data_IF_657084098077
#
_entry.id   IF_657084098077
#
_cell.length_a   1.000
_cell.length_b   1.000
_cell.length_c   1.000
_cell.angle_alpha   90.00
_cell.angle_beta   90.00
_cell.angle_gamma   90.00
#
_symmetry.space_group_name_H-M   'P 1'
#
loop_
_entity.id
_entity.type
_entity.pdbx_description
1 polymer ?
#
# COMPACT_ATOMS: atom_id res chain seq x y z
N UNK A 1 -9.06 -28.14 -6.94
CA UNK A 1 -8.39 -26.72 -6.96
C UNK A 1 -7.16 -26.75 -6.01
N UNK A 2 -5.72 -26.34 -6.33
CA UNK A 2 -4.97 -26.59 -4.99
C UNK A 2 -5.68 -25.27 -4.14
N UNK A 3 -5.97 -24.97 -2.94
CA UNK A 3 -5.65 -24.15 -2.14
C UNK A 3 -4.76 -23.27 -2.27
N UNK A 4 -4.85 -21.99 -2.43
CA UNK A 4 -3.24 -21.23 -2.13
C UNK A 4 -3.22 -21.00 -0.95
N UNK A 5 -1.88 -21.40 -0.23
CA UNK A 5 -1.65 -20.77 1.24
C UNK A 5 -1.28 -19.46 1.28
N UNK A 6 -1.43 -18.74 1.85
CA UNK A 6 -1.49 -17.27 2.63
C UNK A 6 -0.52 -17.39 3.59
N UNK A 7 0.51 -16.34 3.19
CA UNK A 7 1.60 -16.22 4.29
C UNK A 7 1.17 -15.04 4.82
N UNK A 8 0.52 -14.83 6.00
CA UNK A 8 0.59 -13.15 6.60
C UNK A 8 1.60 -13.12 7.51
N UNK A 9 2.31 -11.63 7.44
CA UNK A 9 3.49 -11.21 8.23
C UNK A 9 2.92 -9.82 8.71
N UNK A 10 2.78 -9.99 10.45
CA UNK A 10 3.29 -8.86 10.89
C UNK A 10 4.52 -8.60 11.56
N UNK A 11 4.55 -7.26 11.88
CA UNK A 11 5.79 -6.82 12.15
C UNK A 11 5.59 -5.33 12.84
N UNK A 12 6.07 -5.35 14.30
CA UNK A 12 5.85 -4.83 15.45
C UNK A 12 7.19 -4.04 16.32
N UNK A 13 6.98 -2.97 17.00
CA UNK A 13 7.97 -2.70 17.76
C UNK A 13 7.65 -1.83 18.46
N UNK A 14 7.24 -1.81 19.92
CA UNK A 14 6.41 -1.46 20.88
C UNK A 14 5.18 -1.10 20.39
N UNK A 15 4.47 -1.94 20.21
CA UNK A 15 2.88 -1.44 19.76
C UNK A 15 1.97 -2.75 20.85
N UNK A 16 2.30 -2.19 21.68
CA UNK A 16 1.53 -3.75 23.09
C UNK A 16 -0.18 -2.69 22.98
N UNK A 17 -0.36 -1.61 22.76
CA UNK A 17 -1.88 -1.54 21.95
C UNK A 17 -2.47 -2.08 21.13
N UNK A 18 -1.71 -1.96 20.09
CA UNK A 18 -2.30 -2.49 18.66
C UNK A 18 -2.10 -3.74 18.24
N UNK A 19 -0.70 -4.79 19.04
CA UNK A 19 -0.61 -5.89 18.36
C UNK A 19 -1.70 -6.89 18.00
N UNK A 20 -2.44 -6.93 19.91
CA UNK A 20 -3.55 -7.78 20.18
C UNK A 20 -4.45 -7.97 18.69
N UNK A 21 -5.13 -6.25 18.37
CA UNK A 21 -6.50 -6.66 17.22
C UNK A 21 -5.76 -6.93 16.08
N UNK A 22 -4.37 -6.99 15.89
CA UNK A 22 -3.65 -7.52 14.72
C UNK A 22 -3.63 -8.60 14.90
N UNK A 23 -3.57 -9.21 15.92
CA UNK A 23 -2.91 -11.07 15.76
C UNK A 23 -4.36 -11.75 15.68
N UNK A 24 -5.51 -11.08 16.49
CA UNK A 24 -6.90 -11.64 16.65
C UNK A 24 -7.90 -11.65 15.76
N UNK A 25 -7.39 -10.34 14.55
CA UNK A 25 -7.85 -9.93 12.90
C UNK A 25 -7.26 -11.41 12.68
N UNK A 26 -5.99 -11.84 12.22
CA UNK A 26 -5.72 -12.88 11.40
C UNK A 26 -6.41 -14.34 11.98
N UNK A 27 -6.26 -14.61 13.19
CA UNK A 27 -6.91 -15.74 13.61
C UNK A 27 -8.01 -15.61 13.67
N UNK A 28 -8.84 -15.03 13.57
CA UNK A 28 -10.34 -15.05 13.11
C UNK A 28 -10.85 -15.11 11.72
N UNK A 29 -10.00 -15.47 10.74
CA UNK A 29 -10.23 -15.29 9.47
C UNK A 29 -10.87 -16.55 8.98
N UNK A 30 -11.84 -16.84 8.51
CA UNK A 30 -12.54 -18.23 7.66
C UNK A 30 -11.83 -18.98 6.96
N UNK A 31 -10.91 -18.75 6.02
CA UNK A 31 -9.76 -19.03 5.73
C UNK A 31 -9.03 -20.02 5.98
N UNK A 32 -8.43 -21.16 6.07
CA UNK A 32 -7.61 -21.77 6.84
C UNK A 32 -6.68 -22.45 6.51
N UNK A 33 -6.40 -22.34 5.25
CA UNK A 33 -5.08 -22.74 4.57
C UNK A 33 -3.90 -21.32 4.62
N UNK A 34 -3.45 -21.12 6.18
CA UNK A 34 -2.97 -19.41 6.09
C UNK A 34 -1.84 -20.13 6.93
N UNK A 35 -0.59 -19.30 6.53
CA UNK A 35 0.35 -19.36 7.42
C UNK A 35 0.97 -17.93 8.30
N UNK A 36 0.81 -18.00 9.35
CA UNK A 36 0.87 -16.61 10.20
C UNK A 36 2.49 -16.38 10.85
N UNK A 37 3.27 -15.35 10.53
CA UNK A 37 4.41 -14.94 10.74
C UNK A 37 4.64 -14.03 11.64
N UNK A 38 5.38 -13.65 13.13
CA UNK A 38 5.09 -12.16 13.14
C UNK A 38 6.87 -12.07 13.68
N UNK A 39 7.09 -11.15 13.30
CA UNK A 39 8.26 -10.53 13.61
C UNK A 39 8.82 -9.30 14.99
N UNK A 40 9.20 -9.81 15.51
CA UNK A 40 9.40 -8.71 16.65
C UNK A 40 10.49 -7.98 17.08
N UNK A 41 10.61 -6.53 16.82
CA UNK A 41 11.92 -5.96 16.70
C UNK A 41 12.51 -5.89 18.20
N UNK A 42 12.04 -6.79 19.07
CA UNK A 42 13.21 -6.73 20.22
C UNK A 42 12.23 -5.45 21.65
N UNK A 43 10.71 -5.53 21.60
CA UNK A 43 9.83 -4.40 22.31
C UNK A 43 9.77 -5.15 23.55
N UNK A 44 10.30 -3.60 24.15
CA UNK A 44 10.20 -3.42 25.50
C UNK A 44 8.91 -2.80 26.42
N UNK A 45 7.72 -3.06 25.76
CA UNK A 45 6.54 -2.56 26.01
C UNK A 45 4.91 -3.37 26.49
N UNK A 46 6.06 -4.62 26.35
CA UNK A 46 4.97 -5.86 26.92
C UNK A 46 4.15 -6.24 25.52
N UNK A 47 4.40 -5.63 23.72
CA UNK A 47 3.83 -6.80 23.30
C UNK A 47 4.57 -8.05 22.73
N UNK A 48 5.52 -8.60 23.39
CA UNK A 48 6.32 -9.40 23.49
C UNK A 48 4.84 -11.01 23.83
N UNK A 49 5.18 -10.61 25.09
CA UNK A 49 3.92 -10.98 26.14
C UNK A 49 2.87 -11.38 25.65
N UNK A 50 2.40 -10.28 24.63
CA UNK A 50 1.17 -10.44 24.38
C UNK A 50 1.45 -11.39 22.79
N UNK A 51 2.65 -11.50 22.36
CA UNK A 51 2.47 -12.40 21.21
C UNK A 51 2.55 -14.05 21.75
N UNK A 52 3.30 -13.99 22.84
CA UNK A 52 3.18 -15.33 23.44
C UNK A 52 2.38 -16.04 23.86
N UNK A 53 0.99 -14.83 24.44
CA UNK A 53 -0.33 -15.48 24.80
C UNK A 53 -0.94 -16.37 23.25
N UNK A 54 -0.86 -15.64 22.73
CA UNK A 54 -1.21 -16.03 21.39
C UNK A 54 -0.49 -16.56 20.19
N UNK A 55 0.48 -17.44 20.85
CA UNK A 55 1.58 -18.49 20.40
C UNK A 55 0.77 -19.27 19.48
N UNK A 56 -0.31 -20.01 20.35
CA UNK A 56 -0.86 -20.82 19.63
C UNK A 56 -1.66 -20.41 18.09
N UNK A 57 -1.73 -19.46 17.79
CA UNK A 57 -2.46 -19.01 16.38
C UNK A 57 -1.36 -18.53 15.04
N UNK A 58 0.17 -18.37 16.03
CA UNK A 58 1.22 -18.15 15.28
C UNK A 58 2.10 -19.21 14.65
N UNK A 59 2.64 -19.50 13.66
CA UNK A 59 2.57 -20.24 13.23
C UNK A 59 4.75 -20.59 13.36
N UNK A 60 5.41 -19.06 13.12
CA UNK A 60 6.49 -18.38 13.48
C UNK A 60 6.00 -17.58 13.85
N UNK A 61 7.28 -17.03 15.31
CA UNK A 61 7.44 -15.89 15.45
C UNK A 61 8.72 -15.58 16.20
N UNK A 62 9.42 -14.57 16.15
CA UNK A 62 10.82 -14.10 17.13
C UNK A 62 10.88 -12.74 17.51
N UNK A 63 11.53 -12.50 18.72
CA UNK A 63 11.43 -11.54 19.26
C UNK A 63 13.07 -10.81 19.57
N UNK A 64 13.46 -9.92 18.51
CA UNK A 64 14.93 -10.00 18.80
C UNK A 64 15.26 -8.24 18.42
N UNK A 65 16.27 -7.45 18.97
CA UNK A 65 16.82 -6.06 17.91
C UNK A 65 16.73 -6.61 16.17
N UNK A 66 15.77 -5.55 15.45
CA UNK A 66 16.03 -5.63 13.95
C UNK A 66 16.62 -4.48 13.82
N UNK A 67 17.05 -3.97 12.52
CA UNK A 67 17.48 -2.68 11.78
C UNK A 67 16.49 -1.69 11.53
N UNK A 68 14.63 -2.18 11.83
CA UNK A 68 13.83 -1.29 11.33
C UNK A 68 12.58 -2.05 10.78
N UNK A 69 12.18 -1.61 9.77
CA UNK A 69 10.62 -2.28 9.61
C UNK A 69 10.65 -3.18 8.07
N UNK A 70 11.89 -2.38 7.16
CA UNK A 70 12.04 -3.70 6.39
C UNK A 70 12.99 -4.91 6.62
N UNK A 71 13.61 -4.65 7.26
CA UNK A 71 14.47 -5.72 7.66
C UNK A 71 13.89 -6.50 8.19
N UNK A 72 12.57 -6.04 9.21
CA UNK A 72 12.08 -7.06 10.07
C UNK A 72 10.94 -7.37 8.86
N UNK A 73 10.14 -6.71 7.82
CA UNK A 73 9.33 -7.23 7.02
C UNK A 73 9.88 -8.62 5.89
N UNK A 74 11.47 -8.48 5.45
CA UNK A 74 12.28 -9.22 4.75
C UNK A 74 12.61 -10.44 5.81
N UNK A 75 12.96 -10.22 6.78
CA UNK A 75 13.10 -11.40 8.25
C UNK A 75 11.62 -12.40 7.99
N UNK A 76 10.33 -11.85 8.27
CA UNK A 76 9.33 -12.34 8.11
C UNK A 76 9.09 -13.43 6.60
N UNK A 77 9.43 -12.28 5.60
CA UNK A 77 9.65 -12.94 4.28
C UNK A 77 10.21 -14.01 3.99
N UNK A 78 11.68 -14.22 4.59
CA UNK A 78 12.40 -15.53 4.62
C UNK A 78 12.10 -16.54 4.91
N UNK A 79 10.99 -16.64 6.01
CA UNK A 79 10.38 -17.81 6.86
C UNK A 79 8.79 -18.22 6.03
N UNK A 80 8.51 -17.61 5.12
CA UNK A 80 7.53 -17.51 4.59
C UNK A 80 7.12 -18.00 3.47
N UNK A 81 6.26 -19.49 3.52
CA UNK A 81 6.03 -20.59 2.47
C UNK A 81 4.64 -20.60 1.52
N UNK A 82 4.03 -19.61 1.97
CA UNK A 82 2.55 -19.65 1.34
C UNK A 82 3.17 -19.32 -0.67
N UNK A 83 1.70 -19.37 -1.25
CA UNK A 83 1.80 -19.21 -2.83
C UNK A 83 2.30 -17.46 -2.69
N UNK A 84 1.52 -16.78 -1.53
CA UNK A 84 1.26 -15.32 -1.85
C UNK A 84 1.70 -14.51 0.01
N UNK A 85 2.52 -13.41 -0.15
CA UNK A 85 2.32 -12.95 1.26
C UNK A 85 1.80 -11.42 1.28
N UNK A 86 1.42 -11.31 2.62
CA UNK A 86 0.65 -9.78 2.79
C UNK A 86 1.25 -9.45 4.38
N UNK A 87 1.65 -8.30 4.24
CA UNK A 87 2.05 -7.59 5.14
C UNK A 87 0.70 -7.20 5.99
N UNK A 88 0.68 -7.22 6.92
CA UNK A 88 -0.82 -6.82 8.49
C UNK A 88 0.52 -6.30 9.38
N UNK A 89 0.42 -5.12 9.50
CA UNK A 89 1.82 -4.48 10.53
C UNK A 89 0.76 -4.31 11.55
N UNK A 90 1.49 -4.47 12.86
CA UNK A 90 0.80 -4.07 14.01
C UNK A 90 -0.09 -2.39 13.59
N UNK A 91 -1.38 -2.60 14.27
CA UNK A 91 -1.97 -1.50 14.16
C UNK A 91 -3.07 -1.98 12.81
N UNK A 92 -2.66 -2.79 11.85
CA UNK A 92 -3.70 -2.99 11.09
C UNK A 92 -4.46 -4.42 11.16
N UNK A 93 -5.44 -4.10 10.58
CA UNK A 93 -6.75 -5.45 10.63
C UNK A 93 -7.11 -5.60 9.35
N UNK A 94 -7.60 -7.02 8.92
CA UNK A 94 -8.72 -7.65 8.14
C UNK A 94 -9.60 -6.56 7.96
N UNK A 95 -10.54 -6.24 7.09
CA UNK A 95 -11.67 -5.72 6.77
C UNK A 95 -12.78 -6.24 7.39
N UNK A 96 -12.43 -7.58 7.13
CA UNK A 96 -13.47 -9.01 7.65
C UNK A 96 -13.19 -10.19 8.05
N UNK A 97 -13.84 -10.97 8.46
CA UNK A 97 -13.41 -12.36 8.87
C UNK A 97 -12.96 -13.03 7.50
N UNK A 98 -13.88 -13.10 6.62
CA UNK A 98 -13.88 -13.55 5.24
C UNK A 98 -13.04 -13.10 4.25
N UNK A 99 -12.14 -11.83 4.49
CA UNK A 99 -11.37 -11.32 3.52
C UNK A 99 -10.63 -12.37 2.75
N UNK A 100 -9.89 -12.85 3.40
CA UNK A 100 -8.42 -14.51 2.66
C UNK A 100 -9.87 -15.04 1.55
N UNK A 101 -10.73 -15.60 2.72
CA UNK A 101 -11.32 -16.17 1.57
C UNK A 101 -11.91 -15.90 0.68
N UNK A 102 -12.24 -14.70 0.08
CA UNK A 102 -13.09 -13.85 -0.91
C UNK A 102 -11.71 -13.46 -1.84
N UNK A 103 -10.77 -13.29 -1.24
CA UNK A 103 -9.64 -13.12 -2.37
C UNK A 103 -8.85 -14.38 -2.91
N UNK A 104 -9.23 -15.71 -2.07
CA UNK A 104 -8.95 -16.73 -3.13
C UNK A 104 -9.60 -17.46 -3.73
N UNK A 105 -10.84 -17.18 -3.69
CA UNK A 105 -12.34 -17.33 -4.71
C UNK A 105 -12.43 -16.65 -5.75
N UNK A 106 -11.64 -15.33 -5.86
CA UNK A 106 -11.13 -14.67 -6.69
C UNK A 106 -10.36 -15.57 -7.66
N UNK A 107 -9.85 -16.47 -7.34
CA UNK A 107 -8.66 -16.86 -8.35
C UNK A 107 -7.42 -16.42 -8.49
N UNK A 108 -6.76 -16.01 -7.73
CA UNK A 108 -5.49 -14.84 -8.19
C UNK A 108 -4.78 -15.52 -9.41
N UNK A 109 -3.85 -14.92 -10.11
CA UNK A 109 -2.87 -15.91 -10.32
C UNK A 109 -1.95 -14.80 -10.87
N UNK A 110 -1.92 -13.46 -10.95
CA UNK A 110 -1.22 -12.53 -11.37
C UNK A 110 0.33 -12.20 -9.98
N UNK A 111 0.92 -11.63 -10.41
CA UNK A 111 2.17 -11.42 -9.00
C UNK A 111 1.82 -11.09 -8.11
N UNK A 112 1.17 -9.92 -8.31
CA UNK A 112 0.60 -8.54 -7.39
C UNK A 112 -0.96 -8.42 -7.59
N UNK A 113 -1.67 -8.91 -6.21
CA UNK A 113 -3.26 -8.79 -6.70
C UNK A 113 -3.37 -7.59 -5.57
N UNK A 114 -4.11 -6.68 -5.64
CA UNK A 114 -4.20 -5.40 -4.84
C UNK A 114 -5.89 -5.49 -4.48
N UNK A 115 -6.43 -5.52 -3.19
CA UNK A 115 -7.32 -5.07 -2.95
C UNK A 115 -7.57 -3.64 -2.64
N UNK A 116 -9.04 -3.00 -1.98
CA UNK A 116 -9.48 -1.84 -1.54
C UNK A 116 -8.55 -1.69 0.01
N UNK A 117 -8.14 -0.13 0.27
CA UNK A 117 -7.96 -0.11 2.00
C UNK A 117 -9.09 0.41 2.62
N UNK A 118 -9.56 0.36 3.72
CA UNK A 118 -10.61 1.26 4.45
C UNK A 118 -9.94 2.18 5.30
N UNK A 119 -9.93 3.43 5.48
CA UNK A 119 -9.33 4.90 6.13
C UNK A 119 -10.55 5.57 6.75
N UNK A 120 -10.85 5.28 8.09
CA UNK A 120 -11.79 6.14 8.77
C UNK A 120 -12.80 6.07 7.68
N UNK A 121 -13.04 4.85 8.32
CA UNK A 121 -14.69 4.22 7.32
C UNK A 121 -14.82 4.55 5.95
N UNK A 122 -13.89 5.26 5.10
CA UNK A 122 -13.83 5.46 3.78
C UNK A 122 -13.21 4.46 2.94
N UNK A 123 -13.86 3.38 1.88
CA UNK A 123 -13.20 2.40 1.38
C UNK A 123 -12.52 3.31 0.09
N UNK A 124 -10.81 3.36 -0.13
CA UNK A 124 -10.03 3.99 -1.10
C UNK A 124 -9.61 2.76 -1.51
N UNK A 125 -9.91 2.83 -2.98
CA UNK A 125 -9.57 1.71 -4.08
C UNK A 125 -8.20 2.05 -4.28
N UNK A 126 -7.66 0.90 -4.72
CA UNK A 126 -6.43 0.78 -5.46
C UNK A 126 -7.01 1.04 -6.99
N UNK A 127 -6.30 1.46 -8.20
CA UNK A 127 -6.25 1.65 -9.59
C UNK A 127 -6.20 0.34 -10.21
N UNK A 128 -7.53 0.49 -11.20
CA UNK A 128 -7.40 -0.77 -11.99
C UNK A 128 -6.04 -1.56 -13.05
N UNK A 129 -5.71 -0.20 -13.13
CA UNK A 129 -4.22 0.08 -14.52
C UNK A 129 -3.01 0.98 -14.00
N UNK A 130 -1.93 0.11 -13.19
CA UNK A 130 -0.84 0.34 -12.96
C UNK A 130 -0.08 1.34 -13.96
N UNK A 131 0.41 2.27 -14.04
CA UNK A 131 1.54 3.10 -14.88
C UNK A 131 2.52 3.91 -14.00
N UNK A 132 3.52 4.37 -14.52
CA UNK A 132 4.41 5.10 -13.61
C UNK A 132 3.72 6.26 -12.86
N UNK A 133 2.32 6.46 -13.74
CA UNK A 133 1.81 7.64 -12.55
C UNK A 133 1.47 7.79 -11.21
N UNK A 134 1.06 6.38 -11.40
CA UNK A 134 0.94 6.30 -10.19
C UNK A 134 1.72 6.45 -9.20
N UNK A 135 2.49 5.99 -9.47
CA UNK A 135 4.08 5.85 -8.43
C UNK A 135 4.46 6.96 -7.88
N UNK A 136 4.52 7.97 -9.00
CA UNK A 136 5.17 9.67 -9.08
C UNK A 136 3.77 10.18 -8.77
N UNK A 137 2.82 10.01 -8.03
CA UNK A 137 1.77 10.49 -7.31
C UNK A 137 1.30 10.33 -6.38
N UNK A 138 1.68 8.41 -5.82
CA UNK A 138 1.65 7.83 -4.78
C UNK A 138 2.01 6.47 -4.56
N UNK A 139 1.56 5.26 -3.94
CA UNK A 139 1.41 4.33 -3.96
C UNK A 139 0.70 3.40 -4.28
N UNK A 140 0.88 2.18 -4.37
CA UNK A 140 -0.45 1.23 -3.93
C UNK A 140 -0.21 0.91 -2.42
N UNK A 141 -1.53 0.13 -1.57
CA UNK A 141 -1.49 0.03 -0.30
C UNK A 141 -1.23 -1.20 -0.10
N UNK A 142 -0.06 -1.38 0.90
CA UNK A 142 0.89 -2.83 0.90
C UNK A 142 -0.16 -3.19 1.62
N UNK A 143 -0.62 -2.70 3.00
CA UNK A 143 -1.91 -3.55 3.59
C UNK A 143 -2.64 -4.43 2.87
N UNK A 144 -3.11 -3.76 1.66
CA UNK A 144 -3.96 -4.44 0.96
C UNK A 144 -3.71 -4.77 -0.49
N UNK A 145 -2.34 -5.40 -0.53
CA UNK A 145 -1.49 -5.57 -1.54
C UNK A 145 -1.29 -7.32 -0.97
N UNK A 146 -1.51 -8.20 -1.98
CA UNK A 146 -0.65 -9.72 -1.72
C UNK A 146 -0.01 -9.84 -3.35
N UNK A 147 1.42 -10.26 -2.45
CA UNK A 147 2.51 -10.11 -3.70
C UNK A 147 2.42 -12.02 -3.83
N UNK A 148 3.14 -12.51 -4.56
CA UNK A 148 3.20 -13.85 -5.04
C UNK A 148 4.89 -14.03 -4.31
N UNK A 149 5.29 -14.96 -3.58
CA UNK A 149 6.33 -15.42 -2.53
C UNK A 149 7.42 -15.29 -3.19
N UNK A 150 7.35 -15.87 -4.31
CA UNK A 150 8.28 -16.10 -5.00
C UNK A 150 9.12 -14.64 -5.84
N UNK A 151 8.34 -13.67 -6.05
CA UNK A 151 8.75 -12.52 -6.40
C UNK A 151 9.01 -11.33 -5.09
N UNK A 152 8.74 -11.53 -4.02
CA UNK A 152 9.54 -10.90 -2.84
C UNK A 152 10.05 -11.32 -2.63
N UNK A 153 10.81 -12.60 -2.60
CA UNK A 153 11.77 -13.64 -2.23
C UNK A 153 12.98 -12.92 -3.32
N UNK A 154 12.68 -12.97 -4.66
CA UNK A 154 13.55 -12.15 -5.87
C UNK A 154 13.96 -11.08 -5.33
N UNK A 155 13.21 -10.21 -4.85
CA UNK A 155 13.31 -9.08 -4.82
C UNK A 155 12.76 -8.32 -3.96
N UNK A 156 13.66 -8.62 -2.32
CA UNK A 156 13.49 -8.14 -1.13
C UNK A 156 13.39 -6.67 -0.95
N UNK A 157 12.50 -5.85 0.17
CA UNK A 157 13.07 -4.52 0.74
C UNK A 157 13.91 -3.72 0.90
N UNK A 158 13.96 -2.73 -0.01
CA UNK A 158 15.85 -2.06 -0.02
C UNK A 158 15.72 -1.85 1.89
N UNK A 159 16.49 -2.66 2.47
CA UNK A 159 16.67 -2.46 4.10
C UNK A 159 17.68 -0.86 4.15
N UNK A 160 18.23 -0.37 3.21
CA UNK A 160 18.87 0.82 3.37
C UNK A 160 17.55 2.15 3.66
N UNK A 161 16.39 1.82 2.86
CA UNK A 161 15.05 2.53 3.44
C UNK A 161 14.46 2.68 4.73
N UNK A 162 14.24 4.01 4.96
CA UNK A 162 13.43 4.01 6.23
C UNK A 162 11.76 3.93 5.97
N UNK A 163 10.82 4.57 4.83
CA UNK A 163 9.54 4.80 4.77
C UNK A 163 9.66 4.30 3.07
N UNK A 164 9.73 4.03 2.39
CA UNK A 164 9.57 3.87 0.98
C UNK A 164 9.68 2.27 0.30
N UNK A 165 10.19 1.74 1.18
CA UNK A 165 10.62 0.49 0.60
C UNK A 165 9.64 -0.40 -0.08
N UNK A 166 8.43 -0.27 0.07
CA UNK A 166 7.37 -0.59 -0.25
C UNK A 166 6.85 -0.17 -1.84
N UNK A 167 6.78 1.53 -1.56
CA UNK A 167 6.59 2.23 -2.47
C UNK A 167 7.82 1.72 -3.86
N UNK A 168 9.10 1.23 -3.25
CA UNK A 168 10.05 1.45 -4.27
C UNK A 168 9.74 -0.34 -5.08
N UNK A 169 9.87 -1.46 -4.21
CA UNK A 169 9.39 -2.55 -4.63
C UNK A 169 8.19 -2.60 -5.53
N UNK A 170 7.39 -1.85 -5.22
CA UNK A 170 5.98 -2.16 -6.13
C UNK A 170 6.09 -1.35 -7.55
N UNK A 171 7.02 -0.52 -7.23
CA UNK A 171 7.82 0.18 -8.49
C UNK A 171 8.52 -0.43 -9.51
N UNK A 172 9.24 -0.94 -9.20
CA UNK A 172 10.40 -1.83 -9.72
C UNK A 172 9.75 -2.85 -10.32
N UNK A 173 8.97 -3.62 -9.31
CA UNK A 173 8.45 -4.36 -9.43
C UNK A 173 7.54 -4.85 -10.91
N UNK A 174 6.73 -3.57 -11.07
CA UNK A 174 5.29 -3.67 -12.02
C UNK A 174 5.84 -3.16 -13.04
N UNK A 175 6.86 -1.80 -12.98
CA UNK A 175 7.41 -0.57 -14.02
C UNK A 175 8.28 -1.35 -14.74
N UNK A 176 9.18 -2.04 -14.37
CA UNK A 176 10.94 -2.31 -14.57
C UNK A 176 10.61 -3.77 -14.75
N UNK A 177 10.40 -4.66 -13.90
CA UNK A 177 10.07 -6.39 -13.94
C UNK A 177 8.86 -6.66 -14.96
N UNK A 178 7.91 -5.67 -14.76
CA UNK A 178 6.86 -6.71 -15.85
C UNK A 178 5.75 -7.43 -15.10
N UNK A 179 5.93 -7.51 -13.93
CA UNK A 179 5.13 -8.59 -12.78
C UNK A 179 3.51 -7.98 -13.35
N UNK A 180 2.72 -9.22 -13.31
CA UNK A 180 1.51 -9.19 -13.67
C UNK A 180 0.56 -8.78 -12.45
N UNK A 181 -0.21 -7.45 -12.68
CA UNK A 181 -0.87 -7.10 -11.85
C UNK A 181 -2.89 -7.53 -11.94
N UNK A 182 -3.21 -7.42 -11.00
CA UNK A 182 -4.56 -7.39 -10.83
C UNK A 182 -5.00 -6.51 -9.62
N UNK A 183 -6.22 -5.59 -9.74
CA UNK A 183 -7.53 -4.82 -8.99
C UNK A 183 -8.19 -5.56 -8.87
N UNK A 184 -8.72 -6.06 -7.52
CA UNK A 184 -10.06 -7.09 -7.24
C UNK A 184 -10.62 -5.84 -5.71
N UNK A 185 -12.04 -5.77 -6.68
CA UNK A 185 -12.78 -4.91 -5.59
C UNK A 185 -13.63 -5.45 -4.57
N UNK A 186 -12.74 -5.65 -3.40
CA UNK A 186 -12.71 -6.44 -2.75
C UNK A 186 -11.76 -5.54 -1.16
N UNK A 187 -12.42 -4.78 -0.18
CA UNK A 187 -11.50 -4.06 1.06
C UNK A 187 -11.32 -5.20 1.62
N UNK A 188 -9.82 -4.96 1.75
CA UNK A 188 -8.76 -5.96 2.32
C UNK A 188 -8.43 -5.59 3.90
N UNK A 189 -8.35 -4.63 3.95
CA UNK A 189 -7.60 -4.11 5.37
C UNK A 189 -8.45 -2.92 6.15
N UNK A 190 -8.52 -2.05 7.14
CA UNK A 190 -8.54 -1.13 8.04
C UNK A 190 -7.36 -0.87 8.17
N UNK A 191 -7.05 0.36 8.05
CA UNK A 191 -5.76 0.73 8.44
C UNK A 191 -6.84 2.44 9.37
N UNK A 192 -6.17 2.63 10.54
CA UNK A 192 -6.36 3.44 11.16
C UNK A 192 -5.79 4.46 12.13
N UNK A 193 -4.44 4.80 11.23
CA UNK A 193 -3.09 5.83 11.08
C UNK A 193 -2.65 5.85 12.43
N UNK A 194 -1.49 6.59 12.40
CA UNK A 194 -0.60 6.57 13.30
C UNK A 194 0.62 5.82 12.77
N UNK A 195 0.76 5.34 12.31
CA UNK A 195 1.96 4.58 11.65
C UNK A 195 3.47 4.83 11.15
N UNK A 196 4.07 4.66 11.12
CA UNK A 196 5.45 5.10 10.74
C UNK A 196 5.24 6.13 9.19
N UNK A 197 4.61 5.15 8.15
CA UNK A 197 4.34 6.40 7.25
C UNK A 197 3.62 7.73 7.66
N UNK A 198 2.88 7.93 8.59
CA UNK A 198 2.25 9.37 9.07
C UNK A 198 3.32 10.32 9.49
N UNK A 199 4.26 9.69 10.37
CA UNK A 199 5.03 11.11 11.35
C UNK A 199 6.79 10.54 10.51
N UNK A 200 6.32 10.02 8.94
CA UNK A 200 8.22 10.21 8.48
C UNK A 200 7.77 10.44 6.76
N UNK A 201 6.60 11.46 6.73
CA UNK A 201 6.57 11.66 5.41
C UNK A 201 7.06 12.27 4.63
N UNK A 202 8.22 13.27 5.39
CA UNK A 202 9.18 13.65 4.72
C UNK A 202 10.15 13.24 4.67
N UNK A 203 10.92 12.11 4.88
CA UNK A 203 12.00 11.09 4.89
C UNK A 203 11.11 10.30 3.61
N UNK A 204 10.24 9.74 3.55
CA UNK A 204 9.85 9.22 2.79
C UNK A 204 9.94 9.64 1.05
N UNK A 205 9.63 11.52 1.40
CA UNK A 205 9.31 12.07 -0.34
C UNK A 205 10.55 12.09 -0.35
N UNK A 206 11.81 12.06 0.21
CA UNK A 206 13.19 12.43 0.28
C UNK A 206 13.22 10.99 -0.73
N UNK A 207 13.26 9.72 -0.05
CA UNK A 207 13.50 8.58 -0.44
C UNK A 207 13.19 8.29 -2.22
N UNK A 208 11.89 8.90 -2.19
CA UNK A 208 10.95 8.45 -3.62
C UNK A 208 12.04 9.20 -4.55
N UNK A 209 12.03 10.79 -3.91
CA UNK A 209 12.62 11.66 -5.17
C UNK A 209 14.60 11.51 -5.24
N UNK A 210 14.85 10.71 -4.67
CA UNK A 210 16.33 10.46 -4.50
C UNK A 210 16.38 8.83 -5.60
N UNK A 211 15.19 8.04 -5.31
CA UNK A 211 14.87 6.86 -6.00
C UNK A 211 15.10 6.82 -7.68
N UNK A 212 13.52 8.29 -7.90
CA UNK A 212 13.25 8.55 -8.66
C UNK A 212 14.64 9.01 -10.01
N UNK A 213 15.14 9.87 -9.60
CA UNK A 213 16.36 10.26 -9.88
C UNK A 213 17.47 9.10 -10.31
N UNK A 214 17.43 8.36 -9.75
CA UNK A 214 18.44 7.26 -9.56
C UNK A 214 17.77 6.45 -10.89
N UNK A 215 16.60 6.01 -11.04
CA UNK A 215 16.51 5.22 -11.84
C UNK A 215 15.44 5.32 -13.44
N UNK A 216 14.68 6.65 -13.36
CA UNK A 216 14.73 7.71 -14.53
C UNK A 216 15.94 7.87 -15.25
N UNK A 217 15.92 8.05 -16.74
CA UNK A 217 16.28 9.36 -17.40
C UNK A 217 16.15 10.90 -17.13
N UNK A 218 17.13 11.76 -16.78
CA UNK A 218 16.69 12.91 -16.47
C UNK A 218 15.55 13.51 -17.29
N UNK A 219 15.26 13.34 -18.77
CA UNK A 219 14.51 14.06 -19.33
C UNK A 219 12.96 13.17 -19.21
N UNK A 220 13.09 11.99 -18.80
CA UNK A 220 11.81 11.24 -18.30
C UNK A 220 11.24 11.58 -17.15
N UNK A 221 11.98 12.02 -16.24
CA UNK A 221 11.84 12.61 -15.07
C UNK A 221 11.10 14.11 -15.33
N UNK A 222 11.52 15.12 -16.02
CA UNK A 222 11.80 16.02 -15.96
C UNK A 222 9.39 16.27 -17.33
N UNK A 223 9.71 15.16 -17.80
CA UNK A 223 8.28 15.25 -18.84
C UNK A 223 6.99 14.47 -17.04
N UNK A 224 7.60 14.05 -16.66
CA UNK A 224 6.59 13.35 -15.37
C UNK A 224 6.45 14.44 -14.21
N UNK A 225 7.65 15.25 -14.24
CA UNK A 225 6.95 16.75 -13.22
C UNK A 225 6.46 17.46 -14.13
N UNK A 226 6.92 17.60 -15.49
CA UNK A 226 5.98 18.50 -16.03
C UNK A 226 3.89 18.26 -16.02
N UNK A 227 4.37 17.11 -16.85
CA UNK A 227 2.99 16.29 -16.43
C UNK A 227 2.04 16.21 -14.58
N UNK A 228 2.87 15.92 -13.95
CA UNK A 228 1.98 15.61 -12.67
C UNK A 228 2.07 17.10 -12.06
N UNK A 229 2.91 18.23 -11.95
CA UNK A 229 3.31 19.42 -11.54
C UNK A 229 3.56 20.37 -12.86
N UNK A 230 3.49 20.10 -13.66
CA UNK A 230 4.14 20.81 -14.95
C UNK A 230 2.60 21.84 -15.31
N UNK A 231 2.82 22.75 -15.24
CA UNK A 231 1.65 23.79 -15.07
C UNK A 231 1.71 24.33 -16.00
N UNK A 232 0.88 24.50 -17.29
CA UNK A 232 0.56 25.44 -18.60
C UNK A 232 0.64 26.78 -17.60
N UNK A 233 0.97 27.94 -18.02
CA UNK A 233 0.52 29.02 -17.07
C UNK A 233 -1.20 29.27 -16.52
N UNK A 234 -2.12 28.49 -17.34
CA UNK A 234 -3.37 28.57 -17.03
C UNK A 234 -3.53 27.89 -15.84
N UNK A 235 -2.81 26.37 -15.11
CA UNK A 235 -2.88 25.65 -14.68
C UNK A 235 -2.32 26.13 -13.56
N UNK A 236 -1.64 26.94 -13.29
CA UNK A 236 -0.50 27.73 -12.45
C UNK A 236 -1.79 28.82 -11.73
N UNK A 237 -2.12 29.42 -12.52
CA UNK A 237 -3.53 30.35 -12.49
C UNK A 237 -4.43 29.53 -11.69
N UNK A 238 -4.95 28.54 -12.14
CA UNK A 238 -5.92 27.90 -11.78
C UNK A 238 -5.58 27.09 -9.83
N UNK A 239 -4.62 26.80 -9.96
CA UNK A 239 -4.14 26.04 -8.69
C UNK A 239 -4.00 27.19 -7.54
N UNK A 240 -3.24 28.47 -7.73
CA UNK A 240 -3.15 29.88 -7.05
C UNK A 240 -4.48 29.43 -6.61
N UNK A 241 -5.76 29.77 -7.27
CA UNK A 241 -6.48 30.52 -6.72
C UNK A 241 -8.06 29.39 -6.54
N UNK A 242 -7.66 28.15 -6.98
CA UNK A 242 -8.49 26.58 -5.92
C UNK A 242 -8.72 26.57 -4.80
N UNK A 243 -7.63 27.29 -3.82
CA UNK A 243 -7.53 26.91 -2.93
C UNK A 243 -8.81 28.17 -2.45
N UNK A 244 -8.98 29.05 -3.37
CA UNK A 244 -9.99 30.02 -2.64
C UNK A 244 -11.43 29.75 -2.54
N UNK A 245 -12.39 29.41 -1.87
CA UNK A 245 -13.59 28.52 -2.40
C UNK A 245 -14.35 29.82 -3.24
N UNK A 246 -14.83 30.74 -3.25
CA UNK A 246 -15.94 31.54 -4.16
C UNK A 246 -14.83 31.67 -5.74
N UNK A 247 -13.96 31.48 -5.92
CA UNK A 247 -13.20 31.66 -7.22
C UNK A 247 -13.41 29.90 -7.79
N UNK A 248 -13.13 29.11 -7.06
CA UNK A 248 -13.28 27.64 -7.31
C UNK A 248 -14.78 27.71 -8.24
N UNK A 249 -15.84 28.00 -7.05
CA UNK A 249 -17.24 28.04 -7.79
C UNK A 249 -17.19 28.93 -8.94
N UNK A 250 -16.74 29.84 -9.17
CA UNK A 250 -16.84 30.55 -10.77
C UNK A 250 -15.94 29.63 -11.57
N UNK A 251 -14.90 29.30 -11.60
CA UNK A 251 -14.33 28.44 -12.74
C UNK A 251 -14.70 27.01 -13.13
N UNK A 252 -15.65 26.44 -11.85
CA UNK A 252 -16.54 25.10 -12.16
C UNK A 252 -17.88 25.62 -12.84
N UNK A 253 -18.25 26.74 -12.77
CA UNK A 253 -19.52 26.96 -13.59
C UNK A 253 -19.30 27.44 -15.05
N UNK A 254 -18.23 28.28 -14.82
CA UNK A 254 -17.88 28.48 -16.33
C UNK A 254 -17.34 27.21 -17.36
N UNK A 255 -16.20 26.64 -16.59
CA UNK A 255 -16.48 25.27 -17.33
C UNK A 255 -17.37 24.77 -17.93
N UNK A 256 -18.16 24.65 -17.07
CA UNK A 256 -19.45 23.70 -17.22
C UNK A 256 -20.29 24.16 -18.52
N UNK A 257 -20.15 25.55 -18.59
CA UNK A 257 -20.69 26.23 -19.53
C UNK A 257 -20.12 26.46 -20.99
N UNK A 258 -18.69 26.37 -20.89
CA UNK A 258 -18.31 26.01 -21.92
C UNK A 258 -17.89 25.01 -22.64
N UNK A 259 -18.04 23.88 -21.53
CA UNK A 259 -18.39 22.31 -21.88
C UNK A 259 -19.97 22.11 -22.50
N UNK A 260 -21.28 22.61 -22.28
CA UNK A 260 -21.79 22.90 -22.68
C UNK A 260 -22.19 23.38 -24.04
N UNK A 261 -21.68 24.23 -24.27
CA UNK A 261 -21.61 25.16 -25.87
C UNK A 261 -20.84 24.37 -26.55
N UNK A 262 -19.81 23.66 -25.95
CA UNK A 262 -18.87 22.56 -27.06
C UNK A 262 -19.81 21.54 -27.13
N UNK A 263 -20.91 20.93 -27.20
CA UNK A 263 -21.21 19.59 -26.88
C UNK A 263 -20.30 18.70 -26.30
N UNK A 264 -19.51 19.09 -25.41
CA UNK A 264 -18.73 17.95 -24.85
C UNK A 264 -19.07 17.77 -23.34
N UNK A 265 -19.14 16.01 -24.08
CA UNK A 265 -19.45 15.02 -22.23
C UNK A 265 -18.67 15.31 -21.08
N UNK A 266 -18.65 16.16 -20.30
CA UNK A 266 -18.13 15.79 -18.78
C UNK A 266 -17.55 14.55 -19.09
N UNK A 267 -16.56 13.57 -18.84
CA UNK A 267 -16.18 12.65 -18.21
C UNK A 267 -15.83 12.34 -16.58
N UNK A 268 -16.18 11.54 -16.20
CA UNK A 268 -17.07 11.72 -14.82
C UNK A 268 -15.25 11.79 -14.13
N UNK A 269 -14.33 11.00 -14.61
CA UNK A 269 -12.91 10.77 -14.30
C UNK A 269 -12.14 12.82 -14.19
N UNK A 270 -12.96 13.34 -14.94
CA UNK A 270 -12.44 14.60 -14.85
C UNK A 270 -12.24 15.83 -13.98
N UNK A 271 -13.58 15.56 -13.36
CA UNK A 271 -13.97 16.08 -12.14
C UNK A 271 -13.39 15.80 -11.08
N UNK A 272 -12.92 14.88 -10.75
CA UNK A 272 -12.14 14.14 -9.85
C UNK A 272 -10.44 14.66 -9.47
N UNK A 273 -10.07 14.74 -11.00
CA UNK A 273 -8.60 15.77 -10.95
C UNK A 273 -8.97 16.91 -10.80
N UNK A 274 -9.45 17.63 -10.75
CA UNK A 274 -10.39 19.45 -10.58
C UNK A 274 -10.71 19.81 -9.32
#
# INVERSE_FOLDING_TARGET
MRSELISVITVCYNASKEIEKTISSVASQTYKNIEYIVIDGGSTDGSKGIIEEYNKNIDYWVSEPDGGIYPAMNKGTSHAHGDYCIYMNSGDTFYSKDVLQKVVDSNPKEDIVCGDLCICDNIIPNPDEVTMKVFYRSTLYHQATFIRTALIKTYPYDESMRSAADWKFLMHSLIFHNASYRHINIPIAVFEGGGLSDNSSSIGNKEVEEELQRCLPKRILEDYRDYCYGVTPFRQMVNKVEGIPPVRKIIYNTNRIVLKVLNMKLHSQWIKDL
#
